data_IF_775099028591
#
_entry.id   IF_775099028591
#
_cell.length_a   1.000
_cell.length_b   1.000
_cell.length_c   1.000
_cell.angle_alpha   90.00
_cell.angle_beta   90.00
_cell.angle_gamma   90.00
#
_symmetry.space_group_name_H-M   'P 1'
#
loop_
_entity.id
_entity.type
_entity.pdbx_description
1 polymer ?
#
# COMPACT_ATOMS: atom_id res chain seq x y z
N UNK A 1 -8.21 18.20 33.74
CA UNK A 1 -8.90 16.85 33.75
C UNK A 1 -9.24 15.88 32.67
N UNK A 2 -9.54 15.39 32.08
CA UNK A 2 -8.53 14.03 31.95
C UNK A 2 -7.42 14.12 30.53
N UNK A 3 -6.12 14.12 30.40
CA UNK A 3 -5.19 13.58 29.42
C UNK A 3 -5.87 12.24 28.73
N UNK A 4 -6.28 11.70 27.81
CA UNK A 4 -6.11 10.01 27.89
C UNK A 4 -5.14 9.88 26.84
N UNK A 5 -4.17 8.67 27.94
CA UNK A 5 -3.20 8.55 27.55
C UNK A 5 -3.58 7.43 26.22
N UNK A 6 -2.12 8.01 25.59
CA UNK A 6 -1.68 7.10 24.49
C UNK A 6 -1.20 5.78 24.70
N UNK A 7 -2.06 4.59 25.07
CA UNK A 7 -1.43 3.16 25.36
C UNK A 7 -0.19 2.54 24.45
N UNK A 8 1.08 2.58 24.96
CA UNK A 8 2.33 2.64 24.16
C UNK A 8 2.04 0.92 23.78
N UNK A 9 1.69 0.87 22.74
CA UNK A 9 1.67 -0.43 21.61
C UNK A 9 2.87 -1.17 22.13
N UNK A 10 2.78 -2.73 22.44
CA UNK A 10 3.67 -3.91 23.59
C UNK A 10 4.91 -4.09 22.28
N UNK A 11 5.97 -4.43 22.75
CA UNK A 11 6.67 -4.54 21.85
C UNK A 11 6.55 -5.92 21.16
N UNK A 12 5.68 -6.75 21.08
CA UNK A 12 4.97 -8.01 20.37
C UNK A 12 4.17 -7.07 19.11
N UNK A 13 3.59 -6.46 19.46
CA UNK A 13 2.74 -5.27 18.48
C UNK A 13 3.68 -4.98 17.38
N UNK A 14 4.74 -3.96 17.59
CA UNK A 14 5.62 -3.74 17.12
C UNK A 14 6.35 -4.45 16.11
N UNK A 15 6.69 -5.29 16.39
CA UNK A 15 8.05 -6.21 15.89
C UNK A 15 6.87 -7.21 14.95
N UNK A 16 5.17 -7.12 14.77
CA UNK A 16 4.16 -8.05 14.18
C UNK A 16 4.21 -6.61 13.07
N UNK A 17 4.16 -5.40 13.08
CA UNK A 17 3.80 -4.51 12.25
C UNK A 17 4.97 -4.29 11.46
N UNK A 18 6.54 -4.49 11.93
CA UNK A 18 7.35 -4.40 11.07
C UNK A 18 7.70 -5.57 10.34
N UNK A 19 7.27 -6.61 10.22
CA UNK A 19 6.84 -7.88 9.12
C UNK A 19 6.36 -8.11 8.44
N UNK A 20 5.26 -7.30 9.01
CA UNK A 20 3.92 -6.74 7.66
C UNK A 20 4.59 -6.03 6.81
N UNK A 21 5.28 -4.47 7.36
CA UNK A 21 5.87 -3.47 6.30
C UNK A 21 6.79 -3.73 5.60
N UNK A 22 7.89 -4.69 5.89
CA UNK A 22 9.17 -5.91 5.49
C UNK A 22 8.55 -6.09 4.53
N UNK A 23 7.07 -7.19 4.35
CA UNK A 23 6.58 -8.50 3.74
C UNK A 23 6.09 -7.45 2.06
N UNK A 24 5.23 -6.29 2.80
CA UNK A 24 4.73 -5.23 1.55
C UNK A 24 5.81 -4.68 0.77
N UNK A 25 7.07 -4.47 1.44
CA UNK A 25 7.88 -3.67 0.69
C UNK A 25 8.77 -4.67 0.01
N UNK A 26 8.87 -5.98 0.03
CA UNK A 26 9.52 -6.54 -0.81
C UNK A 26 8.42 -7.07 -2.08
N UNK A 27 7.11 -7.35 -1.65
CA UNK A 27 6.16 -7.42 -2.38
C UNK A 27 5.93 -6.56 -3.37
N UNK A 28 6.10 -5.57 -2.95
CA UNK A 28 5.80 -4.03 -4.14
C UNK A 28 6.86 -3.94 -5.02
N UNK A 29 8.29 -4.20 -4.33
CA UNK A 29 9.56 -4.36 -5.30
C UNK A 29 9.15 -5.36 -6.53
N UNK A 30 9.06 -6.70 -6.08
CA UNK A 30 8.70 -7.77 -6.96
C UNK A 30 7.53 -7.69 -7.83
N UNK A 31 6.33 -7.57 -7.55
CA UNK A 31 5.42 -7.13 -8.23
C UNK A 31 5.67 -5.79 -9.50
N UNK A 32 6.05 -4.72 -9.17
CA UNK A 32 6.35 -3.73 -9.86
C UNK A 32 7.58 -4.07 -11.16
N UNK A 33 8.20 -4.95 -10.57
CA UNK A 33 9.03 -5.88 -11.86
C UNK A 33 8.53 -6.79 -12.50
N UNK A 34 7.96 -7.91 -11.79
CA UNK A 34 7.53 -8.54 -12.21
C UNK A 34 6.22 -9.22 -12.61
N UNK A 35 5.25 -8.25 -12.50
CA UNK A 35 3.74 -8.27 -12.14
C UNK A 35 3.20 -9.39 -11.75
N UNK A 36 2.04 -9.57 -11.27
CA UNK A 36 1.83 -10.36 -10.21
C UNK A 36 1.63 -12.33 -10.70
N UNK A 37 1.57 -12.38 -12.21
CA UNK A 37 1.90 -13.51 -12.83
C UNK A 37 3.51 -14.10 -12.42
N UNK A 38 4.54 -13.50 -12.97
CA UNK A 38 5.84 -13.16 -12.96
C UNK A 38 6.31 -13.90 -11.61
N UNK A 39 5.61 -13.23 -10.45
CA UNK A 39 6.38 -12.46 -8.93
C UNK A 39 5.90 -14.44 -8.09
N UNK A 40 6.99 -14.57 -7.56
CA UNK A 40 6.83 -15.89 -6.91
C UNK A 40 6.97 -15.63 -5.54
N UNK A 41 6.15 -16.47 -4.64
CA UNK A 41 6.07 -15.82 -3.09
C UNK A 41 7.50 -16.30 -2.51
N UNK A 42 7.93 -17.08 -2.62
CA UNK A 42 9.37 -17.45 -2.06
C UNK A 42 10.19 -16.20 -2.17
N UNK A 43 10.64 -15.56 -3.64
CA UNK A 43 11.51 -14.22 -3.16
C UNK A 43 10.66 -13.11 -2.49
N UNK A 44 9.20 -12.95 -2.70
CA UNK A 44 9.27 -12.50 -1.70
C UNK A 44 9.44 -12.34 -0.30
N UNK A 45 9.42 -13.54 0.35
CA UNK A 45 9.65 -14.47 1.41
C UNK A 45 11.09 -13.73 1.96
N UNK A 46 11.94 -14.53 1.00
CA UNK A 46 13.31 -14.41 1.16
C UNK A 46 13.98 -12.91 1.18
N UNK A 47 13.93 -12.12 0.33
CA UNK A 47 13.95 -10.45 0.33
C UNK A 47 12.88 -10.08 2.07
N UNK A 48 11.93 -10.39 2.07
CA UNK A 48 11.71 -10.28 3.43
C UNK A 48 11.93 -10.25 4.62
N UNK A 49 12.97 -11.56 5.02
CA UNK A 49 13.68 -12.28 5.69
C UNK A 49 12.48 -12.69 6.44
N UNK A 50 11.57 -13.57 5.83
CA UNK A 50 10.33 -14.37 6.73
C UNK A 50 10.45 -15.83 5.54
N UNK A 51 9.84 -17.19 6.56
CA UNK A 51 9.58 -17.85 5.29
C UNK A 51 8.12 -17.93 5.24
N UNK A 52 7.83 -18.58 4.09
CA UNK A 52 6.86 -18.62 2.96
C UNK A 52 5.59 -18.79 3.95
N UNK A 53 5.64 -19.71 5.09
CA UNK A 53 4.78 -20.20 6.07
C UNK A 53 4.41 -18.69 6.90
N UNK A 54 5.26 -17.74 7.17
CA UNK A 54 5.04 -16.68 7.87
C UNK A 54 4.56 -15.76 7.19
N UNK A 55 4.73 -15.55 5.56
CA UNK A 55 4.14 -14.74 5.14
C UNK A 55 2.70 -15.21 4.75
N UNK A 56 2.39 -16.22 4.62
CA UNK A 56 0.99 -16.90 4.26
C UNK A 56 -0.08 -16.86 5.41
N UNK A 57 0.83 -16.80 6.71
CA UNK A 57 0.25 -15.98 7.58
C UNK A 57 -0.64 -15.35 7.86
N UNK A 58 0.50 -13.60 7.35
CA UNK A 58 -0.18 -12.59 6.92
C UNK A 58 -1.21 -12.37 5.94
N UNK A 59 -0.90 -13.15 4.68
CA UNK A 59 -1.50 -12.99 3.10
C UNK A 59 -1.58 -14.39 2.87
N UNK A 60 -2.62 -14.62 2.59
CA UNK A 60 -3.29 -16.13 2.26
C UNK A 60 -2.97 -16.40 0.80
N UNK A 61 -2.61 -15.99 0.53
CA UNK A 61 -2.61 -16.05 -1.26
C UNK A 61 -1.64 -14.93 -1.90
N UNK A 62 -1.41 -15.25 -2.98
CA UNK A 62 -0.27 -14.27 -3.60
C UNK A 62 -1.53 -12.59 -4.08
N UNK A 63 -2.49 -12.89 -4.56
CA UNK A 63 -3.38 -12.05 -4.81
C UNK A 63 -3.72 -11.02 -3.48
N UNK A 64 -3.92 -12.18 -2.35
CA UNK A 64 -4.75 -11.37 -1.05
C UNK A 64 -2.81 -10.08 -0.71
N UNK A 65 -1.80 -10.36 -0.95
CA UNK A 65 -0.56 -9.68 -1.09
C UNK A 65 -0.74 -8.49 -1.69
N UNK A 66 -1.30 -8.69 -3.03
CA UNK A 66 -0.77 -8.13 -4.20
C UNK A 66 -2.13 -6.57 -3.82
N UNK A 67 -3.44 -7.36 -3.66
CA UNK A 67 -4.05 -6.52 -2.87
C UNK A 67 -4.11 -5.52 -1.94
N UNK A 68 -3.01 -6.09 -0.61
CA UNK A 68 -2.51 -5.24 -0.01
C UNK A 68 -1.69 -3.99 0.09
N UNK A 69 -0.62 -4.61 -1.38
CA UNK A 69 0.33 -3.90 -1.56
C UNK A 69 -0.05 -2.37 -2.03
N UNK A 70 -1.74 -2.94 -3.04
CA UNK A 70 -2.19 -1.54 -4.01
C UNK A 70 -3.21 -1.03 -2.90
N UNK A 71 -3.24 -1.13 -1.81
CA UNK A 71 -4.03 -0.68 -1.20
C UNK A 71 -3.56 0.45 -0.41
N UNK A 72 -2.24 -0.59 0.46
CA UNK A 72 -1.50 0.54 1.07
C UNK A 72 -1.03 1.79 0.13
N UNK A 73 -0.81 1.46 -1.24
CA UNK A 73 -0.96 2.52 -2.37
C UNK A 73 -1.84 3.45 -2.49
N UNK A 74 -3.40 3.21 -2.22
CA UNK A 74 -4.42 3.90 -2.30
C UNK A 74 -4.28 5.17 -0.95
N UNK A 75 -3.85 4.22 -0.20
CA UNK A 75 -4.23 5.17 1.28
C UNK A 75 -3.54 6.25 1.37
N UNK A 76 -2.29 6.03 0.78
CA UNK A 76 -1.26 7.06 0.53
C UNK A 76 -2.02 8.38 -0.26
N UNK A 77 -2.19 7.63 -1.25
CA UNK A 77 -2.78 8.70 -2.33
C UNK A 77 -4.19 9.47 -2.02
N UNK A 78 -4.92 8.71 -1.38
CA UNK A 78 -6.08 9.28 -1.01
C UNK A 78 -5.89 10.02 0.25
N UNK A 79 -5.15 9.72 1.18
CA UNK A 79 -5.13 10.47 2.30
C UNK A 79 -5.31 12.73 1.76
N UNK A 80 -4.34 12.79 1.09
CA UNK A 80 -4.81 14.26 1.14
C UNK A 80 -6.08 15.07 0.26
N UNK A 81 -6.37 13.60 -0.61
CA UNK A 81 -8.16 14.11 -1.06
C UNK A 81 -9.00 14.07 0.16
N UNK A 82 -8.67 12.76 0.99
CA UNK A 82 -9.86 12.94 2.48
C UNK A 82 -9.58 13.88 3.50
N UNK A 83 -8.74 14.60 3.16
CA UNK A 83 -8.38 15.83 4.10
C UNK A 83 -8.78 17.32 3.47
N UNK A 84 -9.72 17.10 2.07
CA UNK A 84 -10.07 18.11 1.37
C UNK A 84 -11.60 18.62 2.55
N UNK A 85 -11.59 19.84 2.80
CA UNK A 85 -12.71 20.46 3.72
C UNK A 85 -13.42 21.51 2.82
N UNK A 86 -14.20 21.92 3.19
CA UNK A 86 -15.76 22.83 2.33
C UNK A 86 -15.13 24.38 2.37
N UNK A 87 -13.93 24.34 3.50
CA UNK A 87 -13.51 25.62 4.18
C UNK A 87 -11.90 26.17 3.05
N UNK A 88 -12.08 25.08 2.49
CA UNK A 88 -10.45 25.63 1.32
C UNK A 88 -11.07 25.66 -0.01
N UNK A 89 -10.15 26.66 -0.74
CA UNK A 89 -10.33 27.31 -2.09
C UNK A 89 -10.36 25.80 -2.74
N UNK A 90 -11.40 25.50 -3.90
CA UNK A 90 -11.31 24.35 -4.70
C UNK A 90 -10.10 24.46 -5.60
N UNK A 91 -9.23 25.58 -5.97
CA UNK A 91 -8.48 25.60 -6.76
C UNK A 91 -6.72 25.25 -6.11
N UNK A 92 -6.77 25.95 -4.72
CA UNK A 92 -5.75 25.27 -3.71
C UNK A 92 -6.14 23.92 -3.16
N UNK A 93 -6.91 23.72 -3.32
CA UNK A 93 -7.16 22.27 -2.89
C UNK A 93 -6.78 21.41 -3.83
N UNK A 94 -7.19 21.34 -5.01
CA UNK A 94 -6.73 20.94 -6.43
C UNK A 94 -5.12 20.33 -6.83
N UNK A 95 -4.64 22.19 -6.76
CA UNK A 95 -3.12 22.25 -6.57
C UNK A 95 -2.26 21.62 -5.70
N UNK A 96 -2.93 21.48 -4.66
CA UNK A 96 -1.74 20.94 -3.82
C UNK A 96 -1.74 19.33 -3.52
N UNK A 97 -3.44 18.75 -4.41
CA UNK A 97 -3.34 17.32 -4.41
C UNK A 97 -2.66 16.91 -5.81
N UNK A 98 -2.67 17.97 -6.89
CA UNK A 98 -2.08 17.74 -7.64
C UNK A 98 0.01 17.39 -7.86
N UNK A 99 0.21 18.37 -6.80
CA UNK A 99 1.68 18.46 -6.27
C UNK A 99 2.45 17.08 -5.56
N UNK A 100 1.31 16.93 -4.55
CA UNK A 100 1.16 15.61 -4.17
C UNK A 100 1.51 14.31 -4.56
N UNK A 101 0.29 14.20 -5.61
CA UNK A 101 0.25 13.12 -6.33
C UNK A 101 1.60 12.83 -7.17
N UNK A 102 1.85 14.22 -7.79
CA UNK A 102 3.43 14.00 -8.59
C UNK A 102 4.63 13.71 -7.98
N UNK A 103 4.62 14.59 -6.15
CA UNK A 103 5.79 14.09 -5.36
C UNK A 103 5.76 12.37 -5.17
N UNK A 104 4.62 11.62 -4.95
CA UNK A 104 4.62 10.59 -4.61
C UNK A 104 5.22 9.35 -5.75
N UNK A 105 4.58 9.94 -7.00
CA UNK A 105 5.17 9.11 -8.51
C UNK A 105 6.65 9.50 -8.30
N UNK A 106 7.47 10.57 -8.13
CA UNK A 106 8.41 10.63 -8.31
C UNK A 106 9.31 10.35 -7.54
N UNK A 107 8.75 9.87 -5.90
CA UNK A 107 9.46 9.48 -4.90
C UNK A 107 9.78 7.95 -4.87
N UNK A 108 8.48 7.74 -5.63
CA UNK A 108 7.82 5.97 -5.32
C UNK A 108 7.80 5.63 -6.59
N UNK A 109 8.02 5.47 -7.31
CA UNK A 109 7.91 5.36 -8.87
C UNK A 109 7.53 3.65 -9.18
N UNK A 110 7.88 2.79 -8.35
CA UNK A 110 7.51 1.12 -8.11
C UNK A 110 6.12 1.64 -7.76
N UNK A 111 5.48 2.17 -7.24
CA UNK A 111 4.01 2.46 -6.32
C UNK A 111 3.06 2.63 -7.33
N UNK A 112 3.80 4.04 -8.05
CA UNK A 112 2.92 4.07 -9.37
C UNK A 112 2.73 3.68 -10.76
N UNK A 113 4.08 2.71 -10.56
CA UNK A 113 4.48 1.68 -12.01
C UNK A 113 3.35 0.19 -11.77
N UNK A 114 2.83 0.09 -10.27
CA UNK A 114 2.25 -0.87 -10.10
C UNK A 114 0.82 -0.97 -10.33
N UNK A 115 -0.05 0.37 -9.95
CA UNK A 115 -1.00 0.64 -9.99
C UNK A 115 -1.28 0.87 -11.04
N UNK A 116 -0.57 1.46 -12.16
CA UNK A 116 -0.60 1.45 -13.67
C UNK A 116 -0.75 0.26 -14.33
N UNK A 117 0.29 -0.58 -13.81
CA UNK A 117 0.02 -2.11 -14.53
C UNK A 117 -1.44 -2.92 -14.08
N UNK A 118 -1.92 -2.50 -12.83
CA UNK A 118 -2.91 -3.51 -12.89
C UNK A 118 -4.18 -2.22 -13.34
N UNK A 119 -3.93 -1.05 -13.37
CA UNK A 119 -4.93 -0.24 -14.60
C UNK A 119 -5.28 -0.72 -15.54
N UNK A 120 -3.67 -0.48 -16.52
CA UNK A 120 -3.49 -1.27 -17.63
C UNK A 120 -4.33 -2.91 -18.40
N UNK A 121 -4.64 -3.48 -17.04
CA UNK A 121 -5.33 -4.80 -17.36
C UNK A 121 -6.56 -4.73 -17.12
N UNK A 122 -7.36 -3.26 -16.74
CA UNK A 122 -8.66 -3.65 -16.53
C UNK A 122 -9.15 -3.61 -15.11
N UNK A 123 -8.21 -3.28 -13.99
CA UNK A 123 -8.07 -3.09 -12.53
C UNK A 123 -8.86 -4.67 -12.04
N UNK A 124 -8.29 -5.72 -12.87
CA UNK A 124 -8.84 -7.27 -12.21
C UNK A 124 -8.81 -7.47 -10.49
N UNK A 125 -7.97 -7.58 -9.91
CA UNK A 125 -8.01 -7.49 -8.56
C UNK A 125 -8.28 -6.15 -7.77
N UNK A 126 -8.47 -5.19 -8.06
CA UNK A 126 -8.14 -3.71 -7.60
C UNK A 126 -9.75 -3.05 -7.66
N UNK A 127 -10.52 -3.76 -8.39
CA UNK A 127 -12.00 -2.99 -8.82
C UNK A 127 -12.79 -2.87 -7.79
N UNK A 128 -12.72 -4.22 -6.76
CA UNK A 128 -13.47 -4.57 -5.88
C UNK A 128 -13.37 -3.32 -4.85
N UNK A 129 -12.15 -2.50 -4.40
CA UNK A 129 -11.92 -1.72 -3.79
C UNK A 129 -12.43 -0.08 -4.48
N UNK A 130 -12.15 0.04 -5.86
CA UNK A 130 -12.20 1.07 -6.22
C UNK A 130 -13.90 1.35 -6.43
N UNK A 131 -14.65 0.52 -6.38
CA UNK A 131 -16.35 0.68 -6.63
C UNK A 131 -16.80 0.77 -5.22
N UNK A 132 -16.30 0.35 -3.96
CA UNK A 132 -16.80 0.77 -2.83
C UNK A 132 -18.08 -0.24 -2.29
N UNK A 133 -17.82 -1.61 -3.03
CA UNK A 133 -18.65 -2.40 -2.66
C UNK A 133 -18.09 -3.60 -1.50
#
# INVERSE_FOLDING_TARGET
MAQGAVKKSGKRSQAVSAKKEAILAAALEAFSQFGIHGTRLEQVAERAGVSKTNLLYYYPSKEALYVAVLQQILAIWLAPLKAFREDISPLVAIREYIRLKLEVSRDHPQASKLFCLEMLQGAPLLMGELTGI
#
